data_IF_078494904539
#
_entry.id   IF_078494904539
#
_cell.length_a   1.000
_cell.length_b   1.000
_cell.length_c   1.000
_cell.angle_alpha   90.00
_cell.angle_beta   90.00
_cell.angle_gamma   90.00
#
_symmetry.space_group_name_H-M   'P 1'
#
loop_
_entity.id
_entity.type
_entity.pdbx_description
1 polymer ?
#
# COMPACT_ATOMS: atom_id res chain seq x y z
N UNK A 1 20.89 -6.94 -0.16
CA UNK A 1 19.82 -6.47 -0.99
C UNK A 1 18.95 -7.46 -0.77
N UNK A 2 17.74 -6.25 -0.49
CA UNK A 2 16.34 -7.39 -0.50
C UNK A 2 15.66 -7.12 -1.57
N UNK A 3 15.49 -7.85 -2.65
CA UNK A 3 14.91 -8.13 -3.95
C UNK A 3 13.50 -7.56 -3.40
N UNK A 4 12.74 -6.26 -4.35
CA UNK A 4 11.27 -6.55 -3.89
C UNK A 4 10.55 -7.29 -4.89
N UNK A 5 9.08 -7.85 -4.56
CA UNK A 5 8.45 -8.59 -5.29
C UNK A 5 8.17 -8.07 -6.55
N UNK A 6 7.98 -9.38 -7.58
CA UNK A 6 7.24 -9.07 -9.07
C UNK A 6 6.14 -7.76 -8.53
N UNK A 7 5.29 -8.44 -7.62
CA UNK A 7 4.12 -7.23 -7.21
C UNK A 7 4.23 -5.68 -7.05
N UNK A 8 4.92 -5.39 -6.52
CA UNK A 8 6.05 -4.33 -6.15
C UNK A 8 6.48 -3.64 -7.62
N UNK A 9 7.01 -4.49 -8.03
CA UNK A 9 7.85 -4.07 -9.54
C UNK A 9 6.46 -3.55 -10.48
N UNK A 10 5.40 -4.35 -10.40
CA UNK A 10 4.67 -3.84 -11.09
C UNK A 10 3.89 -3.30 -11.00
N UNK A 11 3.37 -2.71 -9.69
CA UNK A 11 3.35 -1.71 -9.45
C UNK A 11 3.52 -0.65 -9.73
N UNK A 12 4.59 -0.33 -9.37
CA UNK A 12 6.03 1.10 -9.29
C UNK A 12 6.64 1.43 -11.17
N UNK A 13 5.73 0.78 -11.75
CA UNK A 13 6.48 0.39 -13.29
C UNK A 13 5.72 1.44 -13.87
N UNK A 14 4.02 2.04 -13.91
CA UNK A 14 3.06 2.55 -14.25
C UNK A 14 2.52 3.30 -13.18
N UNK A 15 1.59 4.60 -13.45
CA UNK A 15 0.69 5.25 -12.98
C UNK A 15 -0.33 4.24 -12.70
N UNK A 16 -0.76 4.28 -11.10
CA UNK A 16 -1.44 3.50 -10.23
C UNK A 16 -2.97 3.25 -11.48
N UNK A 17 -3.61 4.33 -11.38
CA UNK A 17 -4.98 4.96 -11.84
C UNK A 17 -5.87 4.56 -11.03
N UNK A 18 -6.79 3.16 -12.03
CA UNK A 18 -8.09 2.63 -11.25
C UNK A 18 -7.59 1.06 -10.23
N UNK A 19 -6.94 0.95 -10.31
CA UNK A 19 -6.30 -0.40 -9.89
C UNK A 19 -6.67 -0.79 -8.12
N UNK A 20 -7.42 -1.72 -8.48
CA UNK A 20 -7.59 -2.33 -6.81
C UNK A 20 -7.01 -2.46 -6.20
N UNK A 21 -7.02 -1.76 -4.65
CA UNK A 21 -6.36 -2.46 -3.45
C UNK A 21 -5.17 -3.13 -3.20
N UNK A 22 -5.71 -4.58 -3.97
CA UNK A 22 -4.85 -5.64 -4.12
C UNK A 22 -3.87 -5.91 -4.90
N UNK A 23 -3.47 -4.60 -5.84
CA UNK A 23 -2.34 -4.47 -6.30
C UNK A 23 -1.06 -4.02 -5.67
N UNK A 24 -1.25 -3.29 -4.84
CA UNK A 24 -0.24 -3.34 -3.43
C UNK A 24 0.36 -3.95 -2.92
N UNK A 25 1.76 -4.04 -2.88
CA UNK A 25 2.62 -5.01 -2.67
C UNK A 25 2.14 -5.15 -0.86
N UNK A 26 2.52 -6.01 -0.70
CA UNK A 26 1.94 -6.86 1.30
C UNK A 26 0.39 -6.58 0.84
N UNK A 27 -0.55 -6.43 0.15
CA UNK A 27 -1.96 -6.62 0.26
C UNK A 27 -2.25 -7.32 -0.31
N UNK A 28 -2.43 -8.90 0.34
CA UNK A 28 -2.85 -9.68 -0.41
C UNK A 28 -4.81 -9.84 -0.14
N UNK A 29 -5.17 -10.99 -0.85
CA UNK A 29 -6.93 -11.17 -0.70
C UNK A 29 -7.34 -10.71 0.82
N UNK A 30 -6.87 -11.25 1.73
CA UNK A 30 -7.64 -10.96 2.57
C UNK A 30 -7.62 -9.07 3.61
N UNK A 31 -6.49 -9.22 3.52
CA UNK A 31 -6.36 -7.53 3.94
C UNK A 31 -6.81 -6.64 2.87
N UNK A 32 -7.15 -7.12 1.41
CA UNK A 32 -7.44 -6.50 0.55
C UNK A 32 -9.13 -6.68 1.01
N UNK A 33 -9.91 -7.05 1.25
CA UNK A 33 -11.29 -7.84 1.42
C UNK A 33 -11.59 -6.30 2.57
N UNK A 34 -10.57 -6.50 3.82
CA UNK A 34 -10.58 -5.68 4.94
C UNK A 34 -10.52 -4.39 4.47
N UNK A 35 -9.75 -3.74 3.72
CA UNK A 35 -9.61 -2.93 3.02
C UNK A 35 -10.51 -2.24 2.28
N UNK A 36 -11.04 -2.90 1.81
CA UNK A 36 -12.56 -2.48 0.92
C UNK A 36 -13.62 -2.66 2.01
N UNK A 37 -13.92 -3.09 2.95
CA UNK A 37 -14.84 -3.32 4.21
C UNK A 37 -14.89 -1.89 4.77
N UNK A 38 -13.20 -1.22 4.91
CA UNK A 38 -13.44 -0.12 5.54
C UNK A 38 -13.50 1.22 4.61
N UNK A 39 -13.23 0.94 2.64
CA UNK A 39 -13.45 2.11 1.82
C UNK A 39 -12.69 2.34 1.46
N UNK A 40 -11.36 1.42 1.42
CA UNK A 40 -10.31 1.39 0.63
C UNK A 40 -10.20 0.38 -0.31
N UNK A 41 -11.13 0.62 -1.26
CA UNK A 41 -11.33 -0.52 -2.40
C UNK A 41 -10.38 -0.32 -3.52
N UNK A 42 -9.89 1.11 -3.91
CA UNK A 42 -8.98 1.49 -4.75
C UNK A 42 -7.45 1.56 -3.90
N UNK A 43 -6.14 1.54 -4.86
CA UNK A 43 -4.65 1.82 -4.35
C UNK A 43 -4.65 3.47 -4.31
N UNK A 44 -5.58 4.33 -4.80
CA UNK A 44 -5.21 5.84 -4.67
C UNK A 44 -5.91 6.40 -3.33
N UNK A 45 -6.81 5.55 -3.22
CA UNK A 45 -7.50 5.94 -1.77
C UNK A 45 -6.23 5.52 -0.45
N UNK A 46 -5.71 4.22 -0.80
CA UNK A 46 -4.73 3.88 0.25
C UNK A 46 -3.64 5.08 0.11
N UNK A 47 -3.30 5.63 -0.90
CA UNK A 47 -1.97 6.33 -1.21
C UNK A 47 -3.05 7.97 -0.92
N UNK A 48 -4.33 8.46 -0.66
CA UNK A 48 -4.53 9.11 -0.34
C UNK A 48 -3.95 9.52 1.82
N UNK A 49 -5.03 8.11 2.31
CA UNK A 49 -4.28 8.00 3.40
C UNK A 49 -2.88 8.31 3.90
N UNK A 50 -1.76 7.54 2.93
CA UNK A 50 -0.58 7.66 3.15
C UNK A 50 0.01 9.02 2.95
N UNK A 51 -0.68 9.39 2.01
CA UNK A 51 -0.38 11.49 2.38
C UNK A 51 -0.93 12.22 3.42
N UNK A 52 -2.30 11.69 3.71
CA UNK A 52 -2.74 12.39 5.06
C UNK A 52 -1.94 12.39 6.09
N UNK A 53 -0.81 10.83 6.10
CA UNK A 53 -0.19 10.68 7.12
C UNK A 53 1.07 11.19 6.88
N UNK A 54 1.58 11.78 6.14
CA UNK A 54 2.68 12.69 5.75
C UNK A 54 3.86 11.61 5.09
N UNK A 55 3.44 10.50 4.71
CA UNK A 55 4.39 9.41 4.42
C UNK A 55 5.02 9.15 5.65
N UNK A 56 4.81 9.08 7.02
CA UNK A 56 5.55 8.81 8.05
C UNK A 56 4.98 7.33 8.01
N UNK A 57 6.09 6.27 8.10
CA UNK A 57 6.27 4.74 8.27
C UNK A 57 5.73 4.46 9.37
N UNK A 58 5.95 5.12 10.57
CA UNK A 58 5.26 4.20 11.81
C UNK A 58 3.71 4.51 11.51
N UNK A 59 3.31 6.20 11.52
CA UNK A 59 2.35 5.86 11.43
C UNK A 59 0.68 4.99 10.47
N UNK A 60 1.87 4.89 9.03
CA UNK A 60 1.38 4.37 8.29
C UNK A 60 0.98 2.82 8.52
N UNK A 61 1.70 2.03 9.25
CA UNK A 61 2.21 1.11 9.60
C UNK A 61 1.33 0.47 10.86
N UNK A 62 1.14 1.58 11.45
CA UNK A 62 0.09 1.31 12.80
C UNK A 62 -1.17 1.50 12.39
N UNK A 63 -1.46 2.54 11.15
CA UNK A 63 -2.76 2.18 10.43
C UNK A 63 -3.08 1.67 9.75
N UNK A 64 -2.48 0.72 9.18
CA UNK A 64 -2.48 -0.65 8.29
C UNK A 64 -3.03 -1.35 9.73
N UNK A 65 -2.13 -1.89 10.64
CA UNK A 65 -2.47 -2.79 11.78
C UNK A 65 -3.92 -2.52 12.47
N UNK A 66 -4.34 -1.22 12.20
CA UNK A 66 -5.23 -0.85 12.74
C UNK A 66 -6.80 -1.39 12.01
N UNK A 67 -6.44 -0.54 10.79
CA UNK A 67 -7.46 -1.06 9.35
C UNK A 67 -7.71 -2.22 9.11
N UNK A 68 -6.93 -3.00 8.93
CA UNK A 68 -7.12 -4.45 8.40
C UNK A 68 -6.50 -5.34 8.95
N UNK A 69 -5.21 -5.44 9.79
CA UNK A 69 -4.89 -6.17 10.79
C UNK A 69 -3.90 -6.78 10.20
N UNK A 70 -3.26 -5.84 8.87
CA UNK A 70 -1.49 -6.31 8.76
C UNK A 70 -0.34 -6.45 9.57
N UNK A 71 0.45 -7.42 9.25
CA UNK A 71 1.65 -7.84 9.86
C UNK A 71 2.67 -6.28 9.49
N UNK A 72 3.72 -6.57 10.20
CA UNK A 72 5.11 -5.55 10.24
C UNK A 72 6.01 -5.64 8.77
N UNK A 73 5.53 -6.91 8.11
CA UNK A 73 6.00 -7.06 6.81
C UNK A 73 5.47 -6.95 5.69
N UNK A 74 3.96 -7.11 5.60
CA UNK A 74 2.86 -6.75 4.88
C UNK A 74 2.52 -5.06 4.90
N UNK A 75 2.90 -4.34 6.41
CA UNK A 75 2.67 -3.02 5.97
C UNK A 75 3.64 -2.18 5.74
N UNK A 76 5.39 -3.00 5.67
CA UNK A 76 6.34 -2.08 5.20
C UNK A 76 6.70 -2.61 3.74
N UNK A 77 6.13 -3.71 3.41
CA UNK A 77 5.92 -4.23 1.71
C UNK A 77 5.00 -2.94 1.14
N UNK A 78 3.71 -2.80 1.34
CA UNK A 78 2.83 -1.79 1.55
C UNK A 78 3.54 -0.22 1.23
N UNK A 79 4.04 -0.10 2.74
CA UNK A 79 5.00 1.52 2.55
C UNK A 79 5.86 1.40 1.18
N UNK A 80 6.76 0.35 1.70
CA UNK A 80 7.85 0.74 -0.21
C UNK A 80 7.39 0.96 -1.05
N UNK A 81 5.97 -0.08 -1.38
CA UNK A 81 5.38 0.42 -2.60
C UNK A 81 4.93 1.40 -3.27
N UNK A 82 4.08 2.29 -1.96
CA UNK A 82 3.54 3.73 -1.94
C UNK A 82 4.87 4.56 -1.93
N UNK A 83 5.69 4.46 -1.16
CA UNK A 83 6.92 5.14 -1.08
C UNK A 83 7.72 5.39 -2.35
N UNK A 84 7.78 4.14 -2.96
CA UNK A 84 8.70 4.32 -4.43
C UNK A 84 7.90 4.69 -5.71
N UNK A 85 6.38 4.61 -5.49
CA UNK A 85 5.68 5.08 -6.57
C UNK A 85 5.06 6.62 -6.58
N UNK A 86 5.31 7.53 -5.47
CA UNK A 86 5.44 8.58 -4.83
C UNK A 86 7.13 9.04 -5.74
N UNK A 87 8.58 8.38 -5.37
CA UNK A 87 9.56 9.07 -5.63
C UNK A 87 9.21 8.84 -7.13
N UNK A 88 8.40 8.26 -8.18
CA UNK A 88 8.84 8.39 -9.32
C UNK A 88 7.35 9.16 -10.18
N UNK A 89 6.53 9.15 -9.60
CA UNK A 89 5.05 9.77 -9.74
C UNK A 89 4.68 10.77 -9.45
N UNK A 90 5.23 11.46 -8.15
CA UNK A 90 4.54 12.80 -7.62
C UNK A 90 5.69 13.60 -7.08
#
# INVERSE_FOLDING_TARGET
MSSTSQKHRNFVAEPMGEKPVTDLAGVGEVLGKRLETAGFDKAYVVLGQFLVLKKDKELFQEWMKETCSANSKQSADCYQCLKDWCDEFL
#
